data_IF_481500230054
#
_entry.id   IF_481500230054
#
_cell.length_a   1.000
_cell.length_b   1.000
_cell.length_c   1.000
_cell.angle_alpha   90.00
_cell.angle_beta   90.00
_cell.angle_gamma   90.00
#
_symmetry.space_group_name_H-M   'P 1'
#
loop_
_entity.id
_entity.type
_entity.pdbx_description
1 polymer ?
#
# COMPACT_ATOMS: atom_id res chain seq x y z
N UNK A 1 -14.39 52.88 -32.72
CA UNK A 1 -13.12 52.63 -32.18
C UNK A 1 -12.85 51.67 -32.83
N UNK A 2 -11.30 51.77 -33.00
CA UNK A 2 -11.03 50.80 -34.39
C UNK A 2 -10.71 49.36 -34.67
N UNK A 3 -11.00 48.65 -35.54
CA UNK A 3 -10.58 47.18 -35.63
C UNK A 3 -8.93 47.26 -36.20
N UNK A 4 -8.36 46.58 -35.40
CA UNK A 4 -6.77 46.36 -36.95
C UNK A 4 -6.40 45.08 -36.60
N UNK A 5 -6.50 44.68 -38.40
CA UNK A 5 -5.96 43.54 -38.61
C UNK A 5 -4.61 43.20 -38.21
N UNK A 6 -3.79 41.42 -38.42
CA UNK A 6 -3.05 41.58 -38.68
C UNK A 6 -2.64 40.39 -38.45
N UNK A 7 -1.89 39.44 -39.00
CA UNK A 7 -1.35 38.17 -40.05
C UNK A 7 -0.53 37.17 -40.11
N UNK A 8 -1.22 36.01 -40.77
CA UNK A 8 -0.88 35.16 -40.60
C UNK A 8 0.55 34.86 -41.41
N UNK A 9 1.76 34.61 -41.75
CA UNK A 9 2.55 34.47 -42.56
C UNK A 9 3.23 32.91 -42.54
N UNK A 10 3.06 32.55 -43.72
CA UNK A 10 3.14 30.74 -44.14
C UNK A 10 4.93 31.05 -44.65
N UNK A 11 5.41 30.01 -44.15
CA UNK A 11 6.88 29.79 -45.19
C UNK A 11 7.34 27.95 -44.92
N UNK A 12 7.07 27.09 -45.71
CA UNK A 12 7.40 26.10 -45.73
C UNK A 12 8.63 25.92 -46.34
N UNK A 13 9.47 25.15 -46.06
CA UNK A 13 11.02 24.31 -46.72
C UNK A 13 10.83 23.40 -46.06
N UNK A 14 10.76 22.21 -47.44
CA UNK A 14 11.07 20.73 -47.44
C UNK A 14 12.22 20.70 -47.93
N UNK A 15 13.63 19.77 -47.13
CA UNK A 15 14.79 19.89 -47.70
C UNK A 15 15.06 18.36 -47.18
N UNK A 16 15.36 17.17 -48.60
CA UNK A 16 15.53 15.63 -48.08
C UNK A 16 17.25 15.58 -47.68
N UNK A 17 17.51 14.60 -47.09
CA UNK A 17 19.03 13.24 -47.66
C UNK A 17 19.90 14.07 -46.63
N UNK A 18 20.23 13.21 -45.61
CA UNK A 18 22.18 12.91 -45.77
C UNK A 18 22.40 11.89 -44.40
N UNK A 19 22.47 10.64 -44.78
CA UNK A 19 22.68 9.75 -43.91
C UNK A 19 24.00 10.00 -42.87
N UNK A 20 23.83 9.79 -41.31
CA UNK A 20 25.03 10.15 -40.81
C UNK A 20 25.15 8.87 -39.79
N UNK A 21 26.06 8.34 -40.23
CA UNK A 21 26.48 6.76 -38.99
C UNK A 21 26.94 7.42 -37.96
N UNK A 22 26.56 7.22 -36.98
CA UNK A 22 27.03 7.70 -35.23
C UNK A 22 27.01 6.37 -34.68
N UNK A 23 28.26 5.09 -34.71
CA UNK A 23 28.72 4.66 -34.05
C UNK A 23 28.32 5.16 -32.49
N UNK A 24 27.83 3.77 -31.65
CA UNK A 24 27.22 4.08 -30.40
C UNK A 24 28.61 3.09 -29.90
N UNK A 25 29.45 3.75 -28.85
CA UNK A 25 30.27 2.65 -28.33
C UNK A 25 29.14 1.83 -27.15
N UNK A 26 28.84 0.55 -27.34
CA UNK A 26 28.12 -0.48 -26.27
C UNK A 26 29.63 -0.31 -25.15
N UNK A 27 28.63 0.54 -24.02
CA UNK A 27 29.65 0.84 -22.59
C UNK A 27 28.75 -0.78 -21.97
N UNK A 28 29.73 -1.82 -21.49
CA UNK A 28 29.32 -2.71 -21.22
C UNK A 28 29.16 -2.42 -19.42
N UNK A 29 27.44 -1.98 -19.23
CA UNK A 29 27.39 -2.09 -17.35
C UNK A 29 27.51 -3.68 -17.05
N UNK A 30 28.41 -3.99 -16.73
CA UNK A 30 28.47 -5.19 -15.12
C UNK A 30 27.06 -4.78 -14.79
N UNK A 31 26.38 -5.88 -14.72
CA UNK A 31 25.29 -6.17 -13.85
C UNK A 31 25.87 -6.18 -12.15
N UNK A 32 25.27 -5.42 -11.51
CA UNK A 32 25.13 -5.20 -10.45
C UNK A 32 23.97 -6.17 -9.98
N UNK A 33 23.84 -6.54 -8.16
CA UNK A 33 22.60 -6.99 -7.77
C UNK A 33 21.58 -5.86 -7.74
N UNK A 34 20.36 -6.01 -8.21
CA UNK A 34 19.30 -4.64 -8.11
C UNK A 34 18.74 -5.40 -6.50
N UNK A 35 19.19 -4.49 -6.08
CA UNK A 35 18.77 -3.84 -4.46
C UNK A 35 17.39 -4.13 -4.78
N UNK A 36 16.47 -4.50 -4.00
CA UNK A 36 14.60 -4.39 -4.09
C UNK A 36 14.70 -2.68 -3.50
N UNK A 37 14.61 -1.84 -4.69
CA UNK A 37 13.80 -0.81 -4.51
C UNK A 37 12.70 -0.25 -3.21
N UNK A 38 12.43 -0.23 -2.59
CA UNK A 38 11.57 -0.14 -1.20
C UNK A 38 11.06 1.39 -1.88
N UNK A 39 9.72 1.20 -1.96
CA UNK A 39 9.12 3.03 -2.27
C UNK A 39 9.21 4.06 -1.50
N UNK A 40 9.54 5.22 -1.92
CA UNK A 40 9.60 6.24 -1.42
C UNK A 40 9.50 6.90 -0.07
N UNK A 41 10.22 6.47 0.69
CA UNK A 41 9.98 6.97 2.35
C UNK A 41 9.61 8.29 2.87
N UNK A 42 8.57 8.17 2.82
CA UNK A 42 7.72 9.59 3.62
C UNK A 42 8.98 9.54 4.86
N UNK A 43 9.12 11.36 5.18
CA UNK A 43 9.76 12.12 5.79
C UNK A 43 8.52 11.55 6.81
N UNK A 44 10.14 10.98 8.26
CA UNK A 44 9.29 10.81 9.68
C UNK A 44 10.33 12.12 10.40
N UNK A 45 9.29 12.63 11.14
CA UNK A 45 9.62 14.03 12.12
C UNK A 45 9.44 13.53 13.63
N UNK A 46 10.45 13.38 14.10
CA UNK A 46 10.48 13.11 15.87
C UNK A 46 12.01 12.68 15.90
N UNK A 47 11.79 12.07 17.46
CA UNK A 47 12.96 11.40 18.10
C UNK A 47 12.87 9.93 17.33
N UNK A 48 14.10 9.47 16.70
CA UNK A 48 14.27 8.23 15.58
C UNK A 48 14.48 7.22 16.98
N UNK A 49 13.91 6.26 16.81
CA UNK A 49 14.06 4.71 17.57
C UNK A 49 15.70 4.82 18.98
N UNK A 50 15.62 4.06 19.86
CA UNK A 50 16.52 4.22 21.02
C UNK A 50 17.86 3.81 20.38
N UNK A 51 17.64 2.39 19.89
CA UNK A 51 18.27 1.78 19.70
C UNK A 51 18.92 1.53 18.27
N UNK A 52 19.35 2.80 17.50
CA UNK A 52 19.66 2.91 16.10
C UNK A 52 20.96 3.39 16.66
N UNK A 53 21.98 2.32 15.68
CA UNK A 53 23.98 2.37 15.99
C UNK A 53 23.78 3.20 14.66
N UNK A 54 25.16 4.49 14.81
CA UNK A 54 25.45 5.11 13.71
C UNK A 54 26.21 4.31 12.57
N UNK A 55 25.98 4.25 11.09
CA UNK A 55 26.17 3.09 10.31
C UNK A 55 27.60 4.12 10.18
N UNK A 56 27.58 5.14 9.67
CA UNK A 56 28.56 5.71 8.53
C UNK A 56 27.44 7.40 8.09
N UNK A 57 28.54 8.17 8.07
CA UNK A 57 28.34 9.80 7.24
C UNK A 57 27.86 9.55 6.16
N UNK A 58 27.17 10.72 5.46
CA UNK A 58 26.98 11.02 4.28
C UNK A 58 28.08 11.24 3.53
N UNK A 59 27.59 10.49 2.18
CA UNK A 59 28.39 10.35 1.22
C UNK A 59 29.40 9.77 1.23
N UNK A 60 29.17 8.23 2.09
CA UNK A 60 30.11 7.37 2.69
C UNK A 60 29.02 6.19 2.20
N UNK A 61 29.69 5.09 1.32
CA UNK A 61 29.18 3.19 1.66
C UNK A 61 29.33 2.71 2.47
N UNK A 62 28.13 1.83 3.36
CA UNK A 62 28.63 1.59 4.26
C UNK A 62 27.62 0.05 4.42
N UNK A 63 28.54 -0.84 5.30
CA UNK A 63 28.16 -2.29 4.91
C UNK A 63 26.92 -2.71 5.73
N UNK A 64 26.02 -3.44 5.21
CA UNK A 64 24.81 -4.03 6.53
C UNK A 64 24.98 -5.60 6.68
N UNK A 65 25.18 -5.79 7.80
CA UNK A 65 24.79 -7.23 7.92
C UNK A 65 23.44 -7.72 8.03
N UNK A 66 23.26 -8.64 7.69
CA UNK A 66 21.84 -8.81 7.06
C UNK A 66 20.53 -7.79 6.48
N UNK A 67 19.76 -8.46 6.83
CA UNK A 67 18.76 -7.37 6.79
C UNK A 67 18.30 -6.61 7.71
N UNK A 68 18.88 -5.54 7.76
CA UNK A 68 18.50 -4.00 8.73
C UNK A 68 17.75 -2.89 8.58
N UNK A 69 17.01 -2.26 9.29
CA UNK A 69 16.62 -0.95 8.98
C UNK A 69 17.33 -0.03 9.21
N UNK A 70 17.47 0.76 7.88
CA UNK A 70 18.52 1.99 7.44
C UNK A 70 17.82 3.30 7.68
N UNK A 71 18.19 4.20 8.42
CA UNK A 71 17.97 5.74 8.78
C UNK A 71 18.79 6.51 7.80
N UNK A 72 18.11 7.15 7.23
CA UNK A 72 18.93 8.64 6.86
C UNK A 72 18.05 10.01 7.52
N UNK A 73 19.38 10.58 7.55
CA UNK A 73 18.80 12.03 8.33
C UNK A 73 19.48 12.82 8.99
N UNK A 74 18.45 14.06 9.91
CA UNK A 74 19.23 14.51 10.82
C UNK A 74 18.60 15.58 11.70
N UNK A 75 18.70 16.61 12.86
CA UNK A 75 17.83 17.30 13.57
C UNK A 75 16.10 17.02 13.37
N UNK A 76 15.51 15.31 14.05
CA UNK A 76 14.10 14.64 14.25
C UNK A 76 14.03 15.00 12.65
N UNK A 77 14.42 14.80 11.58
CA UNK A 77 13.58 14.82 10.16
C UNK A 77 14.61 13.53 9.61
N UNK A 78 13.76 12.52 9.22
CA UNK A 78 14.48 11.06 8.88
C UNK A 78 13.61 10.15 7.92
N UNK A 79 14.75 9.41 6.89
CA UNK A 79 13.79 8.88 6.08
C UNK A 79 14.47 7.12 6.35
N UNK A 80 13.87 6.15 6.35
CA UNK A 80 14.43 4.68 6.67
C UNK A 80 13.73 3.74 5.48
N UNK A 81 14.53 2.92 5.17
CA UNK A 81 14.77 1.44 4.49
C UNK A 81 15.28 0.41 5.06
N UNK A 82 14.36 -0.57 4.64
CA UNK A 82 14.55 -2.21 4.53
C UNK A 82 15.65 -1.95 3.54
N UNK A 83 17.14 -2.71 4.37
CA UNK A 83 18.10 -2.61 3.45
C UNK A 83 19.18 -4.21 3.73
N UNK A 84 19.64 -4.47 3.14
CA UNK A 84 20.95 -5.53 3.04
C UNK A 84 22.35 -5.55 1.94
N UNK A 85 23.05 -5.97 2.44
CA UNK A 85 24.35 -5.94 2.27
C UNK A 85 25.10 -4.52 2.47
N UNK A 86 24.69 -3.41 1.22
CA UNK A 86 25.74 -2.28 1.33
C UNK A 86 24.66 -0.68 1.01
N UNK A 87 24.98 0.36 1.43
CA UNK A 87 23.86 1.23 1.28
C UNK A 87 24.65 2.10 0.97
N UNK A 88 24.89 3.00 0.06
CA UNK A 88 25.29 4.76 -0.10
C UNK A 88 24.52 5.73 0.41
N UNK A 89 25.10 6.10 1.86
CA UNK A 89 24.40 6.84 2.70
C UNK A 89 24.25 8.59 2.11
N UNK A 90 23.15 8.91 0.97
CA UNK A 90 23.04 9.73 0.56
C UNK A 90 22.08 10.23 -0.06
N UNK A 91 21.56 12.06 -0.50
CA UNK A 91 20.16 12.02 -1.24
C UNK A 91 19.28 11.34 -2.15
N UNK A 92 20.65 10.74 -2.97
CA UNK A 92 20.02 9.91 -3.99
C UNK A 92 19.40 9.46 -3.74
N UNK A 93 20.35 8.04 -2.08
CA UNK A 93 19.31 6.97 -2.00
C UNK A 93 17.71 7.22 -1.29
N UNK A 94 17.97 7.93 -0.36
CA UNK A 94 16.83 8.02 0.77
C UNK A 94 15.62 9.44 0.20
N UNK A 95 16.15 9.89 -0.86
CA UNK A 95 15.69 11.14 -0.55
C UNK A 95 15.92 12.48 0.03
N UNK A 96 16.46 13.65 -0.40
CA UNK A 96 16.76 14.87 0.99
C UNK A 96 15.53 14.91 2.34
N UNK A 97 15.58 14.32 3.54
CA UNK A 97 14.64 14.47 4.90
C UNK A 97 14.82 16.05 5.14
N UNK A 98 15.83 16.39 4.92
CA UNK A 98 16.20 17.99 6.16
C UNK A 98 17.41 18.40 4.97
N UNK A 99 17.15 19.80 4.19
CA UNK A 99 17.92 20.96 3.59
C UNK A 99 18.62 21.38 4.48
N UNK A 100 19.78 21.89 3.73
CA UNK A 100 20.73 22.17 4.28
C UNK A 100 21.72 21.66 5.30
N UNK A 101 21.37 20.89 5.60
CA UNK A 101 22.11 19.66 7.17
C UNK A 101 22.77 18.82 6.54
N UNK A 102 23.63 18.15 7.38
CA UNK A 102 24.56 17.12 7.14
C UNK A 102 23.79 15.99 7.45
N UNK A 103 24.07 14.83 7.11
CA UNK A 103 23.14 13.40 7.11
C UNK A 103 23.79 12.34 7.75
N UNK A 104 23.11 11.37 8.41
CA UNK A 104 24.07 10.42 8.76
C UNK A 104 23.18 9.27 8.73
N UNK A 105 23.56 8.15 8.26
CA UNK A 105 23.35 6.47 8.13
C UNK A 105 23.08 5.80 9.68
N UNK A 106 22.03 5.85 9.89
CA UNK A 106 22.13 4.43 11.14
C UNK A 106 20.91 3.23 10.39
N UNK A 107 21.72 2.40 11.14
CA UNK A 107 21.02 1.17 11.42
C UNK A 107 20.65 0.39 12.56
N UNK A 108 19.63 0.09 12.30
CA UNK A 108 18.93 -1.05 13.72
C UNK A 108 18.77 -2.62 13.08
N UNK A 109 18.64 -3.20 13.74
CA UNK A 109 18.21 -4.94 13.54
C UNK A 109 17.01 -4.78 13.65
N UNK A 110 16.62 -5.44 12.06
CA UNK A 110 15.49 -5.69 11.48
C UNK A 110 15.03 -6.69 12.40
N UNK A 111 13.74 -6.43 13.15
CA UNK A 111 13.09 -7.77 13.30
C UNK A 111 12.48 -8.71 12.59
N UNK A 112 12.32 -9.97 13.06
CA UNK A 112 12.20 -10.52 12.05
C UNK A 112 10.13 -10.52 11.63
N UNK A 113 9.79 -9.51 12.55
CA UNK A 113 8.18 -8.74 11.79
C UNK A 113 8.48 -7.68 11.06
N UNK A 114 9.62 -7.10 10.45
CA UNK A 114 9.64 -6.41 10.06
C UNK A 114 10.40 -6.35 8.87
N UNK A 115 11.43 -7.78 8.88
CA UNK A 115 11.93 -8.52 7.30
C UNK A 115 10.88 -9.23 6.69
N UNK A 116 9.74 -9.96 7.46
CA UNK A 116 9.18 -10.98 7.05
C UNK A 116 7.93 -10.17 6.78
N UNK A 117 6.53 -10.46 5.50
CA UNK A 117 5.36 -9.62 5.62
C UNK A 117 4.81 -9.21 6.63
N UNK A 118 4.28 -8.46 7.33
CA UNK A 118 3.32 -8.28 8.15
C UNK A 118 2.17 -9.29 8.52
N UNK A 119 2.42 -10.34 9.24
CA UNK A 119 1.48 -11.50 9.69
C UNK A 119 0.89 -10.27 10.60
N UNK A 120 -0.43 -9.50 10.60
CA UNK A 120 -1.36 -9.29 11.02
C UNK A 120 -2.34 -10.76 11.49
N UNK A 121 -1.87 -10.96 12.78
CA UNK A 121 -2.26 -12.39 13.14
C UNK A 121 -4.07 -11.91 13.20
N UNK A 122 -4.58 -11.07 14.06
CA UNK A 122 -5.92 -10.50 13.99
C UNK A 122 -6.11 -9.49 13.36
N UNK A 123 -7.26 -9.38 12.58
CA UNK A 123 -8.12 -8.18 12.41
C UNK A 123 -9.20 -7.22 12.50
N UNK A 124 -9.27 -6.48 13.64
CA UNK A 124 -10.38 -6.15 14.14
C UNK A 124 -11.33 -5.26 12.69
N UNK A 125 -12.61 -5.66 12.45
CA UNK A 125 -13.19 -5.05 11.79
C UNK A 125 -14.31 -4.78 12.39
N UNK A 126 -14.85 -3.59 12.14
CA UNK A 126 -16.40 -2.98 12.21
C UNK A 126 -17.27 -2.82 10.84
N UNK A 127 -18.30 -3.26 10.98
CA UNK A 127 -19.67 -2.97 9.52
C UNK A 127 -20.62 -2.27 9.90
N UNK A 128 -21.05 -1.20 8.91
CA UNK A 128 -22.66 -0.91 8.82
C UNK A 128 -23.28 -2.09 8.04
N UNK A 129 -24.11 -3.25 8.39
CA UNK A 129 -24.82 -3.76 7.55
C UNK A 129 -26.15 -3.38 7.51
N UNK A 130 -26.93 -2.56 7.88
CA UNK A 130 -27.89 -1.97 7.81
C UNK A 130 -29.24 -1.88 6.64
N UNK A 131 -28.26 -1.77 5.17
CA UNK A 131 -28.69 -1.48 4.03
C UNK A 131 -28.46 -2.61 3.25
N UNK A 132 -27.60 -3.65 3.98
CA UNK A 132 -27.68 -5.40 3.74
C UNK A 132 -28.87 -5.76 4.07
N UNK A 133 -29.21 -5.92 4.99
CA UNK A 133 -29.70 -6.75 5.82
C UNK A 133 -31.42 -6.35 6.12
N UNK A 134 -31.74 -5.10 5.31
CA UNK A 134 -32.93 -4.35 5.29
C UNK A 134 -33.76 -4.77 4.29
N UNK A 135 -32.49 -4.66 3.00
CA UNK A 135 -33.19 -4.40 1.11
C UNK A 135 -33.61 -5.95 1.03
N UNK A 136 -34.74 -5.68 0.09
CA UNK A 136 -35.18 -7.21 -0.19
C UNK A 136 -35.35 -8.69 0.43
N UNK A 137 -35.90 -8.42 1.23
CA UNK A 137 -36.48 -9.33 2.45
C UNK A 137 -35.00 -10.06 3.05
N UNK A 138 -33.62 -9.51 3.29
CA UNK A 138 -32.76 -10.55 3.61
C UNK A 138 -32.72 -11.60 2.41
N UNK A 139 -32.56 -10.59 1.33
CA UNK A 139 -31.88 -11.54 0.43
C UNK A 139 -30.45 -12.40 0.39
N UNK A 140 -29.72 -11.21 1.21
CA UNK A 140 -27.97 -11.32 1.34
C UNK A 140 -27.84 -11.98 2.81
N UNK A 141 -26.81 -12.93 2.31
CA UNK A 141 -26.40 -13.44 3.76
C UNK A 141 -25.00 -12.73 3.68
N UNK A 142 -24.53 -12.37 4.82
CA UNK A 142 -22.91 -11.90 5.28
C UNK A 142 -22.28 -12.94 6.34
N UNK A 143 -21.66 -12.73 5.38
CA UNK A 143 -20.24 -14.42 6.07
C UNK A 143 -18.62 -13.69 6.27
N UNK A 144 -18.42 -14.16 7.33
CA UNK A 144 -16.85 -13.52 7.77
C UNK A 144 -15.87 -15.08 7.84
N UNK A 145 -14.82 -15.06 7.61
CA UNK A 145 -14.06 -16.19 7.70
C UNK A 145 -12.58 -16.08 9.11
N UNK A 146 -13.13 -16.48 9.62
CA UNK A 146 -12.00 -16.83 10.97
C UNK A 146 -11.57 -17.50 10.95
N UNK A 147 -10.38 -17.56 10.11
CA UNK A 147 -8.98 -18.42 10.09
C UNK A 147 -9.61 -19.69 8.86
N UNK A 148 -10.04 -20.92 9.12
CA UNK A 148 -10.66 -21.80 8.52
C UNK A 148 -12.39 -21.92 8.83
N UNK A 149 -13.06 -21.08 9.44
CA UNK A 149 -14.00 -21.28 10.28
C UNK A 149 -14.99 -20.37 9.84
N UNK A 150 -15.96 -20.42 8.78
CA UNK A 150 -16.91 -19.28 8.09
C UNK A 150 -17.96 -19.27 9.56
N UNK A 151 -18.23 -18.09 9.80
CA UNK A 151 -19.10 -17.41 10.66
C UNK A 151 -20.41 -16.20 10.42
N UNK A 152 -21.57 -16.66 10.32
CA UNK A 152 -22.91 -16.06 9.60
C UNK A 152 -23.08 -14.77 10.54
N UNK A 153 -22.92 -13.77 9.84
CA UNK A 153 -23.41 -12.54 11.12
C UNK A 153 -24.60 -11.75 10.27
N UNK A 154 -25.29 -11.58 11.32
CA UNK A 154 -26.95 -11.09 11.22
C UNK A 154 -27.17 -9.94 11.67
N UNK A 155 -26.26 -9.23 12.84
CA UNK A 155 -26.06 -8.21 13.29
C UNK A 155 -26.29 -6.87 12.31
N UNK A 156 -26.66 -5.75 13.10
CA UNK A 156 -26.51 -4.78 11.70
C UNK A 156 -25.11 -3.85 12.55
N UNK A 157 -25.06 -4.09 13.33
CA UNK A 157 -23.63 -3.08 13.39
C UNK A 157 -22.48 -4.12 13.89
N UNK A 158 -21.82 -5.13 13.51
CA UNK A 158 -21.29 -6.43 14.19
C UNK A 158 -19.51 -5.35 14.29
N UNK A 159 -18.97 -5.79 15.06
CA UNK A 159 -17.50 -5.59 15.61
C UNK A 159 -17.08 -6.72 15.36
N UNK A 160 -16.18 -7.33 14.85
CA UNK A 160 -15.81 -8.34 14.51
C UNK A 160 -14.02 -8.98 14.59
N UNK A 161 -13.18 -9.47 15.33
CA UNK A 161 -11.83 -9.81 15.17
C UNK A 161 -11.60 -11.31 14.38
N UNK A 162 -10.76 -11.04 13.33
CA UNK A 162 -10.55 -11.85 12.72
C UNK A 162 -8.98 -12.76 12.74
N UNK A 163 -9.19 -13.89 12.43
CA UNK A 163 -7.60 -14.69 12.32
C UNK A 163 -8.05 -14.80 10.75
N UNK A 164 -6.29 -14.56 10.15
CA UNK A 164 -5.48 -15.08 9.03
C UNK A 164 -6.66 -16.07 8.76
N UNK A 165 -6.79 -16.62 6.94
CA UNK A 165 -7.00 -17.53 6.20
C UNK A 165 -5.80 -18.45 6.66
N UNK A 166 -6.18 -19.43 6.92
CA UNK A 166 -4.49 -20.89 6.47
C UNK A 166 -3.84 -20.31 5.53
N UNK A 167 -2.67 -20.40 5.74
CA UNK A 167 -1.80 -19.73 4.44
C UNK A 167 -1.89 -20.86 3.44
N UNK A 168 -2.95 -19.64 1.98
CA UNK A 168 -2.49 -20.37 0.91
C UNK A 168 -1.83 -20.05 0.11
N UNK A 169 -1.44 -20.86 -1.06
CA UNK A 169 0.41 -21.74 -1.48
C UNK A 169 1.49 -20.95 -0.92
N UNK A 170 3.00 -21.58 -0.90
CA UNK A 170 3.69 -20.78 -0.59
C UNK A 170 4.13 -19.69 -1.27
N UNK A 171 3.45 -19.26 -2.07
CA UNK A 171 4.02 -18.29 -3.32
C UNK A 171 3.14 -16.71 -2.58
N UNK A 172 2.11 -16.86 -1.49
CA UNK A 172 1.97 -15.79 -0.84
C UNK A 172 2.39 -14.93 0.12
N UNK A 173 3.54 -13.87 0.91
CA UNK A 173 4.44 -13.79 1.96
C UNK A 173 2.94 -13.34 2.66
N UNK A 174 1.81 -12.65 2.70
CA UNK A 174 1.42 -11.56 3.16
C UNK A 174 0.17 -12.51 3.99
N UNK A 175 -0.69 -12.12 5.09
CA UNK A 175 -1.66 -12.66 5.85
C UNK A 175 -3.27 -12.20 4.88
N UNK A 176 -4.13 -12.95 4.65
CA UNK A 176 -5.30 -13.11 4.26
C UNK A 176 -6.07 -12.74 5.11
N UNK A 177 -6.93 -12.04 5.12
CA UNK A 177 -8.73 -12.00 5.31
C UNK A 177 -9.96 -11.91 4.70
N UNK A 178 -10.97 -12.54 5.09
CA UNK A 178 -12.19 -12.73 3.96
C UNK A 178 -13.13 -12.51 4.51
N UNK A 179 -14.29 -11.57 3.91
CA UNK A 179 -15.56 -11.98 4.17
C UNK A 179 -16.90 -12.25 3.01
N UNK A 180 -17.95 -12.46 2.83
CA UNK A 180 -18.53 -13.09 1.62
C UNK A 180 -20.17 -12.21 1.87
N UNK A 181 -20.44 -11.84 0.94
CA UNK A 181 -21.55 -11.27 0.63
C UNK A 181 -22.73 -12.55 -0.36
N UNK A 182 -23.30 -12.93 0.04
CA UNK A 182 -24.08 -14.41 -1.06
C UNK A 182 -25.43 -13.24 -1.03
N UNK A 183 -25.93 -13.79 -2.64
CA UNK A 183 -27.28 -13.27 -3.03
C UNK A 183 -27.81 -14.41 -3.95
N UNK A 184 -28.93 -15.20 -2.72
CA UNK A 184 -29.45 -16.10 -3.08
C UNK A 184 -30.40 -16.13 -4.35
N UNK A 185 -30.68 -15.12 -4.99
CA UNK A 185 -31.36 -14.70 -6.65
C UNK A 185 -31.13 -15.95 -7.25
N UNK A 186 -31.41 -16.42 -7.81
CA UNK A 186 -31.70 -17.21 -9.23
C UNK A 186 -30.56 -16.50 -10.76
N UNK A 187 -29.77 -16.83 -11.09
CA UNK A 187 -28.90 -17.57 -10.45
C UNK A 187 -27.95 -17.53 -8.75
N UNK A 188 -27.14 -17.77 -7.97
CA UNK A 188 -26.71 -17.20 -7.29
C UNK A 188 -25.66 -16.41 -7.48
N UNK A 189 -25.22 -15.57 -6.55
CA UNK A 189 -24.15 -14.57 -6.41
C UNK A 189 -23.33 -15.04 -5.61
N UNK A 190 -22.15 -14.77 -5.65
CA UNK A 190 -21.10 -14.86 -4.29
C UNK A 190 -20.12 -13.35 -4.89
N UNK A 191 -20.05 -12.12 -3.58
CA UNK A 191 -19.06 -11.36 -3.93
C UNK A 191 -17.88 -11.88 -1.93
N UNK A 192 -16.53 -12.19 -3.15
CA UNK A 192 -15.58 -12.55 -1.60
C UNK A 192 -14.66 -11.19 -1.96
N UNK A 193 -14.97 -10.72 -0.58
CA UNK A 193 -13.82 -9.32 -0.33
C UNK A 193 -12.60 -10.11 0.37
N UNK A 194 -11.52 -9.76 0.18
CA UNK A 194 -9.20 -9.83 0.42
C UNK A 194 -9.32 -8.67 1.06
N UNK A 195 -8.68 -8.86 2.01
CA UNK A 195 -7.44 -7.76 2.81
C UNK A 195 -6.49 -8.43 2.57
N UNK A 196 -5.56 -7.36 2.80
CA UNK A 196 -3.93 -7.94 3.08
C UNK A 196 -3.15 -6.63 3.32
N UNK A 197 -2.10 -6.98 4.67
CA UNK A 197 -1.35 -5.95 5.24
C UNK A 197 -0.55 -5.75 3.92
N UNK A 198 0.11 -4.62 3.56
CA UNK A 198 1.53 -4.29 2.95
C UNK A 198 3.08 -3.75 3.37
N UNK A 199 3.47 -4.09 2.54
CA UNK A 199 4.86 -3.36 3.68
C UNK A 199 5.25 -2.61 3.51
N UNK A 200 4.06 -1.57 2.87
CA UNK A 200 3.97 -0.23 2.65
C UNK A 200 3.75 -0.01 4.18
N UNK A 201 4.46 1.34 4.65
CA UNK A 201 4.51 2.34 6.02
C UNK A 201 3.76 3.23 5.66
N UNK A 202 2.40 3.87 6.53
CA UNK A 202 2.10 5.19 5.89
C UNK A 202 1.74 6.21 7.25
N UNK A 203 1.88 7.88 7.10
CA UNK A 203 1.48 8.77 8.37
C UNK A 203 -0.07 8.58 8.39
N UNK A 204 -0.87 8.29 9.36
CA UNK A 204 -2.12 8.81 9.82
C UNK A 204 -2.17 9.91 10.87
N UNK A 205 -3.30 10.46 10.93
CA UNK A 205 -3.54 11.49 11.95
C UNK A 205 -4.96 11.47 12.61
N UNK A 206 -4.90 11.22 13.70
CA UNK A 206 -6.41 11.55 14.65
C UNK A 206 -6.48 13.17 15.32
N UNK A 207 -7.69 13.48 14.56
CA UNK A 207 -8.13 14.51 15.46
C UNK A 207 -8.44 14.17 16.69
N UNK A 208 -8.06 15.07 18.05
CA UNK A 208 -8.57 15.15 19.12
C UNK A 208 -9.29 16.42 19.48
N UNK A 209 -10.62 16.40 19.28
CA UNK A 209 -11.13 18.01 19.78
C UNK A 209 -11.16 19.04 18.40
N UNK A 210 -11.41 20.12 18.90
CA UNK A 210 -11.92 20.98 17.93
C UNK A 210 -10.63 21.67 17.01
N UNK A 211 -9.21 20.72 17.32
CA UNK A 211 -8.41 21.32 16.08
C UNK A 211 -7.05 20.41 15.97
N UNK A 212 -6.50 20.22 17.18
CA UNK A 212 -5.62 19.44 17.56
C UNK A 212 -5.29 17.68 16.80
N UNK A 213 -4.04 17.53 15.95
CA UNK A 213 -3.62 16.43 14.71
C UNK A 213 -2.71 15.62 15.73
N UNK A 214 -2.82 14.74 16.16
CA UNK A 214 -1.93 13.90 16.48
C UNK A 214 -1.46 12.93 15.73
N UNK A 215 -0.63 13.16 15.18
CA UNK A 215 0.32 11.86 14.56
C UNK A 215 0.74 10.77 14.97
N UNK A 216 0.52 9.74 13.99
CA UNK A 216 0.38 8.11 14.26
C UNK A 216 1.16 7.42 13.00
N UNK A 217 1.51 6.20 13.28
CA UNK A 217 2.30 5.24 12.31
C UNK A 217 0.93 4.69 11.86
N UNK A 218 1.10 4.18 10.63
CA UNK A 218 0.17 3.24 10.06
C UNK A 218 0.46 2.56 8.75
N UNK A 219 -0.01 1.60 8.61
CA UNK A 219 -0.14 0.77 6.86
C UNK A 219 -0.69 1.07 6.01
N UNK A 220 -0.52 0.45 4.87
CA UNK A 220 -1.34 0.68 3.69
C UNK A 220 -1.97 -0.95 4.05
N UNK A 221 -2.99 -1.24 3.74
CA UNK A 221 -3.79 -2.37 3.43
C UNK A 221 -4.42 -2.53 1.83
N UNK A 222 -4.19 -3.55 1.35
CA UNK A 222 -4.53 -3.12 -0.07
C UNK A 222 -5.92 -4.47 0.39
N UNK A 223 -6.90 -4.51 -0.80
CA UNK A 223 -8.58 -4.63 -0.46
C UNK A 223 -9.00 -4.37 -1.80
N UNK A 224 -9.16 -5.55 -2.33
CA UNK A 224 -9.89 -5.98 -3.44
C UNK A 224 -11.06 -6.98 -3.44
N UNK A 225 -11.97 -6.97 -4.13
CA UNK A 225 -13.34 -7.73 -4.46
C UNK A 225 -13.34 -8.91 -5.34
N UNK A 226 -13.65 -10.18 -5.71
CA UNK A 226 -13.92 -11.08 -6.32
C UNK A 226 -15.39 -11.35 -6.74
N UNK A 227 -15.87 -11.22 -7.63
CA UNK A 227 -17.71 -11.66 -7.98
C UNK A 227 -17.52 -13.03 -8.54
N UNK A 228 -18.65 -13.93 -8.03
CA UNK A 228 -18.33 -15.12 -8.97
C UNK A 228 -19.99 -15.33 -9.19
N UNK A 229 -20.34 -16.49 -10.28
CA UNK A 229 -21.96 -16.99 -10.00
C UNK A 229 -21.36 -18.55 -10.62
N UNK A 230 -21.36 -18.87 -9.50
CA UNK A 230 -21.08 -20.58 -9.61
C UNK A 230 -21.66 -21.38 -10.61
N UNK A 231 -22.75 -21.08 -10.43
CA UNK A 231 -24.27 -22.03 -11.77
C UNK A 231 -23.93 -21.55 -13.13
N UNK A 232 -23.23 -20.03 -13.07
CA UNK A 232 -22.87 -19.89 -14.70
C UNK A 232 -21.55 -20.16 -15.02
N UNK A 233 -20.98 -21.15 -14.26
CA UNK A 233 -19.53 -21.14 -14.66
C UNK A 233 -18.96 -20.23 -15.21
N UNK A 234 -18.75 -19.19 -14.79
CA UNK A 234 -17.95 -17.76 -15.56
C UNK A 234 -17.23 -17.52 -14.60
N UNK A 235 -15.77 -16.96 -15.41
CA UNK A 235 -14.38 -16.41 -15.28
C UNK A 235 -14.72 -15.85 -13.57
N UNK A 236 -14.30 -15.35 -12.56
CA UNK A 236 -14.56 -14.87 -11.08
C UNK A 236 -13.91 -13.24 -12.28
N UNK A 237 -15.17 -12.42 -11.84
CA UNK A 237 -14.32 -11.09 -12.17
C UNK A 237 -13.75 -9.82 -10.86
N UNK A 238 -12.02 -9.65 -11.04
CA UNK A 238 -11.67 -9.40 -9.58
C UNK A 238 -11.79 -7.47 -10.15
N UNK A 239 -12.52 -6.81 -8.77
CA UNK A 239 -12.43 -5.37 -9.29
C UNK A 239 -10.52 -5.29 -8.81
N UNK A 240 -10.28 -3.56 -8.96
CA UNK A 240 -9.10 -3.04 -8.69
C UNK A 240 -8.69 -3.17 -7.22
N UNK A 241 -7.46 -2.80 -7.14
CA UNK A 241 -7.13 -3.02 -5.68
C UNK A 241 -7.11 -1.94 -5.42
N UNK A 242 -7.82 -1.17 -3.97
CA UNK A 242 -7.75 -0.04 -3.20
C UNK A 242 -6.03 -0.19 -2.46
N UNK A 243 -5.62 1.30 -2.04
CA UNK A 243 -4.89 0.79 -1.31
C UNK A 243 -5.47 1.97 0.43
N UNK A 244 -5.43 1.85 1.18
CA UNK A 244 -6.18 2.10 2.05
C UNK A 244 -5.13 2.16 3.62
N UNK A 245 -4.75 3.47 3.75
CA UNK A 245 -3.61 3.25 5.35
C UNK A 245 -4.67 3.59 6.63
N UNK A 246 -4.00 2.34 7.26
CA UNK A 246 -4.74 2.40 8.65
C UNK A 246 -3.72 2.14 9.95
N UNK A 247 -4.44 2.16 11.04
CA UNK A 247 -3.15 2.14 12.27
C UNK A 247 -2.76 0.85 12.60
N UNK A 248 -1.30 0.70 13.11
CA UNK A 248 -0.86 -0.18 13.00
C UNK A 248 -1.55 -1.81 13.60
N UNK A 249 -2.78 -1.66 14.24
CA UNK A 249 -3.86 -2.23 14.49
C UNK A 249 -4.59 -2.80 13.33
N UNK A 250 -4.20 -2.61 12.39
CA UNK A 250 -5.39 -2.56 10.71
C UNK A 250 -6.25 -2.40 10.95
N UNK A 251 -7.06 -1.66 11.91
CA UNK A 251 -8.86 -1.35 12.47
C UNK A 251 -9.12 -0.98 11.27
N UNK A 252 -10.25 -1.63 10.33
CA UNK A 252 -11.07 -1.24 9.45
C UNK A 252 -12.62 -0.84 9.75
N UNK A 253 -13.28 0.10 9.18
CA UNK A 253 -14.64 0.30 9.18
C UNK A 253 -15.10 0.16 7.54
N UNK A 254 -15.80 -1.01 7.49
CA UNK A 254 -16.82 -1.05 6.17
C UNK A 254 -18.22 -0.54 6.29
N UNK A 255 -18.88 0.12 5.34
CA UNK A 255 -20.09 0.40 5.13
C UNK A 255 -20.40 -0.38 3.28
N UNK A 256 -21.46 -1.24 3.94
CA UNK A 256 -21.77 -2.30 2.86
C UNK A 256 -23.06 -1.62 2.19
N UNK A 257 -23.30 -2.07 0.97
CA UNK A 257 -24.55 -1.68 0.42
C UNK A 257 -24.59 -2.95 -0.40
N UNK A 258 -26.23 -3.09 -0.79
CA UNK A 258 -26.28 -3.99 -1.82
C UNK A 258 -25.36 -4.08 -2.91
N UNK A 259 -25.48 -4.99 -3.60
CA UNK A 259 -24.33 -4.97 -4.97
C UNK A 259 -25.04 -4.19 -6.13
N UNK A 260 -24.58 -3.47 -6.35
CA UNK A 260 -24.42 -2.09 -7.53
C UNK A 260 -23.23 -1.95 -7.82
N UNK A 261 -23.07 -1.09 -8.64
CA UNK A 261 -21.51 -0.36 -9.45
C UNK A 261 -20.78 0.54 -8.51
N UNK A 262 -21.47 0.74 -6.88
CA UNK A 262 -21.34 1.49 -5.87
C UNK A 262 -21.43 0.57 -4.46
N UNK A 263 -21.16 -0.67 -4.66
CA UNK A 263 -21.79 -1.38 -3.53
C UNK A 263 -20.59 -1.64 -2.30
N UNK A 264 -19.36 -0.74 -3.35
CA UNK A 264 -17.98 -0.98 -2.01
C UNK A 264 -17.35 0.15 -1.75
N UNK A 265 -17.98 0.67 -0.71
CA UNK A 265 -16.84 1.92 0.36
C UNK A 265 -16.16 1.87 1.21
N UNK A 266 -14.75 1.85 1.38
CA UNK A 266 -14.41 1.63 2.42
C UNK A 266 -14.55 3.26 3.30
N UNK A 267 -14.56 3.20 4.48
CA UNK A 267 -14.57 4.89 5.23
C UNK A 267 -13.51 4.37 6.33
#
# INVERSE_FOLDING_TARGET
MRAKKIRLSAWTKKFLGSSVSLAIPVFLMSGGPAAFGGTIGTIYTGNPPGDLKELCKESKTCPIDGVQEVWYGADQSWIYKLMSGSVYCENATFTDPRWGKTKKCFSRDATMAEVLPPRLNELPLSFDLNNLLTVENKRYVFSVHDGSTRRIISANSPSVVLRPLPAVPPSMPQNYFQFDITDGANPIRQYSIFISPTFTRCSTFKLTGESTAVGSTGRIMEVYAMTTLPAMQVVPQRTDVQRICTNDKGQLKFHLKPPSIDSFQVK
#
